data_IF_402309249518
#
_entry.id   IF_402309249518
#
_cell.length_a   1.000
_cell.length_b   1.000
_cell.length_c   1.000
_cell.angle_alpha   90.00
_cell.angle_beta   90.00
_cell.angle_gamma   90.00
#
_symmetry.space_group_name_H-M   'P 1'
#
loop_
_entity.id
_entity.type
_entity.pdbx_description
1 polymer ?
#
# COMPACT_ATOMS: atom_id res chain seq x y z
N UNK A 1 7.33 18.17 9.80
CA UNK A 1 7.48 18.63 8.17
C UNK A 1 7.21 19.76 8.14
N UNK A 2 7.51 20.50 8.53
CA UNK A 2 7.37 22.04 8.80
C UNK A 2 5.85 22.42 8.21
N UNK A 3 4.96 21.99 8.78
CA UNK A 3 3.27 21.99 8.22
C UNK A 3 3.04 22.74 9.72
N UNK A 4 2.17 23.92 9.50
CA UNK A 4 0.88 24.46 10.68
C UNK A 4 -0.26 23.04 10.42
N UNK A 5 -0.80 23.81 11.63
CA UNK A 5 -2.42 22.97 12.09
C UNK A 5 -3.35 23.02 10.94
N UNK A 6 -3.35 24.23 10.44
CA UNK A 6 -4.49 24.60 9.11
C UNK A 6 -3.97 23.81 8.05
N UNK A 7 -2.75 23.69 7.47
CA UNK A 7 -2.30 23.54 6.30
C UNK A 7 -1.82 21.65 6.27
N UNK A 8 -1.94 21.22 7.78
CA UNK A 8 -1.87 19.79 8.07
C UNK A 8 -3.26 19.74 7.54
N UNK A 9 -4.00 20.12 8.65
CA UNK A 9 -5.67 19.51 7.93
C UNK A 9 -5.84 19.31 6.66
N UNK A 10 -5.86 20.66 6.06
CA UNK A 10 -5.93 21.10 4.56
C UNK A 10 -5.46 19.74 3.73
N UNK A 11 -3.68 19.09 4.17
CA UNK A 11 -3.23 18.03 3.22
C UNK A 11 -3.79 17.16 3.75
N UNK A 12 -4.29 16.16 5.00
CA UNK A 12 -4.97 15.30 5.16
C UNK A 12 -6.04 15.03 4.67
N UNK A 13 -7.08 15.97 4.96
CA UNK A 13 -8.79 15.79 4.66
C UNK A 13 -8.44 16.13 3.10
N UNK A 14 -7.91 16.74 2.35
CA UNK A 14 -7.38 16.95 0.44
C UNK A 14 -7.30 15.97 0.23
N UNK A 15 -5.83 14.85 0.92
CA UNK A 15 -5.71 14.00 0.17
C UNK A 15 -6.66 12.57 0.44
N UNK A 16 -7.15 12.41 1.32
CA UNK A 16 -7.98 11.13 1.70
C UNK A 16 -9.52 11.86 1.71
N UNK A 17 -9.84 12.85 0.19
CA UNK A 17 -11.08 13.18 -0.54
C UNK A 17 -11.02 12.12 -1.47
N UNK A 18 -10.45 12.09 -2.14
CA UNK A 18 -9.85 10.59 -2.92
C UNK A 18 -9.44 9.38 -3.23
N UNK A 19 -9.62 8.54 -3.84
CA UNK A 19 -9.04 7.06 -3.72
C UNK A 19 -9.33 6.50 -2.41
N UNK A 20 -8.78 5.39 -2.38
CA UNK A 20 -9.35 4.25 -1.20
C UNK A 20 -7.54 3.85 -0.66
N UNK A 21 -8.27 2.97 0.60
CA UNK A 21 -7.04 2.05 1.18
C UNK A 21 -7.21 0.49 0.39
N UNK A 22 -6.28 0.08 0.69
CA UNK A 22 -6.56 -1.32 0.26
C UNK A 22 -5.59 -2.53 1.29
N UNK A 23 -6.91 -3.25 1.77
CA UNK A 23 -6.79 -4.29 2.66
C UNK A 23 -7.54 -5.77 2.74
N UNK A 24 -8.13 -5.77 1.26
CA UNK A 24 -9.22 -6.81 1.21
C UNK A 24 -7.96 -8.41 0.52
N UNK A 25 -7.42 -9.12 1.98
CA UNK A 25 -6.38 -9.87 2.39
C UNK A 25 -5.59 -10.09 3.21
N UNK A 26 -4.63 -10.92 3.27
CA UNK A 26 -4.26 -11.34 4.31
C UNK A 26 -2.65 -10.68 4.39
N UNK A 27 -2.65 -9.42 5.05
CA UNK A 27 -1.01 -8.74 5.05
C UNK A 27 0.17 -9.80 5.28
N UNK A 28 -0.15 -11.43 5.73
CA UNK A 28 1.10 -11.96 6.10
C UNK A 28 1.47 -12.60 4.99
N UNK A 29 0.99 -12.94 3.66
CA UNK A 29 1.06 -13.84 2.87
C UNK A 29 2.22 -12.72 1.22
N UNK A 30 1.79 -11.41 1.80
CA UNK A 30 2.75 -10.51 1.02
C UNK A 30 4.24 -10.82 1.06
N UNK A 31 4.84 -10.90 0.16
CA UNK A 31 5.85 -11.16 -0.23
C UNK A 31 7.38 -9.73 0.58
N UNK A 32 8.40 -9.98 0.41
CA UNK A 32 9.48 -9.47 1.29
C UNK A 32 9.55 -7.97 0.27
N UNK A 33 9.57 -6.34 0.63
CA UNK A 33 10.15 -5.71 -0.17
C UNK A 33 10.84 -5.51 -0.88
N UNK A 34 10.88 -4.49 -1.96
CA UNK A 34 11.73 -4.84 -2.81
C UNK A 34 13.40 -4.65 -3.30
N UNK A 35 13.67 -4.37 -2.10
CA UNK A 35 15.23 -4.86 -1.68
C UNK A 35 15.79 -6.41 -1.37
N UNK A 36 14.45 -6.71 -0.67
CA UNK A 36 14.54 -8.18 -0.08
C UNK A 36 13.65 -9.19 -1.08
N UNK A 37 13.18 -8.45 -2.03
CA UNK A 37 12.73 -9.76 -3.22
C UNK A 37 13.69 -10.70 -4.46
N UNK A 38 13.27 -11.26 -4.63
CA UNK A 38 14.22 -12.22 -5.82
C UNK A 38 14.63 -11.31 -6.73
N UNK A 39 15.20 -11.52 -7.50
CA UNK A 39 15.74 -10.68 -8.64
C UNK A 39 15.09 -10.88 -10.01
N UNK A 40 14.15 -11.68 -10.14
CA UNK A 40 12.87 -12.16 -11.02
C UNK A 40 11.86 -11.35 -11.07
N UNK A 41 11.61 -10.83 -10.37
CA UNK A 41 10.78 -9.76 -9.52
C UNK A 41 11.27 -8.53 -10.10
N UNK A 42 11.97 -8.25 -10.44
CA UNK A 42 12.89 -7.37 -11.52
C UNK A 42 12.43 -5.71 -11.13
N UNK A 43 12.58 -5.53 -9.45
CA UNK A 43 12.65 -4.54 -9.13
C UNK A 43 11.47 -4.22 -8.00
N UNK A 44 9.96 -5.26 -8.59
CA UNK A 44 9.09 -5.20 -7.44
C UNK A 44 9.13 -5.80 -6.19
N UNK A 45 8.26 -5.33 -5.57
CA UNK A 45 7.59 -5.96 -3.78
C UNK A 45 6.86 -6.14 -3.46
N UNK A 46 6.53 -6.61 -2.24
CA UNK A 46 5.31 -7.15 -1.75
C UNK A 46 4.31 -7.80 -2.89
N UNK A 47 5.05 -8.71 -3.68
CA UNK A 47 4.11 -9.49 -4.29
C UNK A 47 3.91 -10.83 -3.70
N UNK A 48 2.14 -10.73 -4.24
CA UNK A 48 1.26 -11.94 -3.39
C UNK A 48 1.26 -12.90 -4.17
N UNK A 49 2.15 -13.97 -3.99
CA UNK A 49 2.54 -15.49 -4.91
C UNK A 49 1.31 -16.69 -4.83
N UNK A 50 0.19 -16.50 -3.67
CA UNK A 50 -0.47 -17.05 -3.14
C UNK A 50 -1.81 -17.17 -3.63
N UNK A 51 -2.56 -15.71 -4.08
CA UNK A 51 -3.43 -15.66 -4.84
C UNK A 51 -3.68 -14.32 -5.71
N UNK A 52 -5.09 -13.71 -6.40
CA UNK A 52 -4.39 -12.91 -7.24
C UNK A 52 -3.80 -11.54 -7.13
N UNK A 53 -3.68 -11.37 -5.89
CA UNK A 53 -2.94 -10.07 -5.23
C UNK A 53 -2.93 -8.66 -5.62
N UNK A 54 -4.01 -8.66 -6.70
CA UNK A 54 -4.04 -7.61 -7.74
C UNK A 54 -5.64 -6.83 -7.98
N UNK A 55 -6.14 -5.62 -8.05
CA UNK A 55 -6.97 -4.76 -8.14
C UNK A 55 -8.20 -5.56 -7.33
N UNK A 56 -9.00 -6.38 -6.94
CA UNK A 56 -9.98 -5.83 -5.31
C UNK A 56 -9.40 -6.80 -4.93
N UNK A 57 -8.36 -7.76 -4.90
CA UNK A 57 -7.40 -8.30 -3.82
C UNK A 57 -6.21 -7.80 -3.67
N UNK A 58 -5.57 -6.15 -4.03
CA UNK A 58 -5.04 -5.87 -3.42
C UNK A 58 -4.79 -5.79 -2.16
N UNK A 59 -3.80 -5.80 -1.45
CA UNK A 59 -3.80 -4.94 0.32
C UNK A 59 -1.94 -4.57 0.06
N UNK A 60 -2.15 -3.43 0.69
CA UNK A 60 -0.55 -2.37 1.24
C UNK A 60 -1.07 -2.55 2.56
N UNK A 61 -1.78 -1.07 2.72
CA UNK A 61 -2.01 -0.68 4.37
C UNK A 61 -2.59 -2.07 5.35
N UNK A 62 -3.41 -3.63 4.50
CA UNK A 62 -3.97 -3.82 5.46
C UNK A 62 -5.23 -2.87 5.84
N UNK A 63 -5.76 -1.81 5.49
CA UNK A 63 -7.41 -1.36 5.75
C UNK A 63 -8.05 -1.48 4.91
N UNK A 64 -9.51 -1.91 4.60
CA UNK A 64 -10.42 -1.56 3.69
C UNK A 64 -11.55 -0.21 3.81
#
# INVERSE_FOLDING_TARGET
MAMNDEETVALAAGGHTVGKCHGNGDASILGPDPEGADVHEQGFGWMNHKSRGIGRDTVSSGIA
#
